data_IF_540238119094
#
_entry.id   IF_540238119094
#
_cell.length_a   1.000
_cell.length_b   1.000
_cell.length_c   1.000
_cell.angle_alpha   90.00
_cell.angle_beta   90.00
_cell.angle_gamma   90.00
#
_symmetry.space_group_name_H-M   'P 1'
#
loop_
_entity.id
_entity.type
_entity.pdbx_description
1 polymer ?
#
# COMPACT_ATOMS: atom_id res chain seq x y z
N UNK A 1 11.55 48.26 44.71
CA UNK A 1 10.22 47.55 44.10
C UNK A 1 10.48 46.91 42.65
N UNK A 2 11.79 45.86 42.90
CA UNK A 2 12.25 44.58 41.30
C UNK A 2 11.07 43.99 41.07
N UNK A 3 10.33 44.18 40.02
CA UNK A 3 8.80 43.48 39.57
C UNK A 3 10.07 41.96 38.95
N UNK A 4 8.94 40.52 39.45
CA UNK A 4 8.93 39.28 39.10
C UNK A 4 8.58 39.25 38.11
N UNK A 5 9.02 39.60 36.79
CA UNK A 5 8.67 38.89 35.20
C UNK A 5 8.73 37.83 35.80
N UNK A 6 7.41 36.84 35.43
CA UNK A 6 7.00 35.55 35.58
C UNK A 6 6.71 35.30 33.57
N UNK A 7 7.51 34.61 32.68
CA UNK A 7 7.90 34.03 32.11
C UNK A 7 6.56 32.72 31.91
N UNK A 8 5.48 32.77 31.64
CA UNK A 8 4.23 32.25 31.16
C UNK A 8 5.45 31.25 29.86
N UNK A 9 6.33 30.38 30.00
CA UNK A 9 6.20 28.93 29.15
C UNK A 9 5.13 28.31 28.73
N UNK A 10 4.12 29.33 27.12
CA UNK A 10 3.30 28.29 26.62
C UNK A 10 4.45 27.04 25.99
N UNK A 11 3.94 26.28 26.88
CA UNK A 11 4.37 24.86 26.21
C UNK A 11 3.43 24.51 25.05
N UNK A 12 3.79 25.01 23.97
CA UNK A 12 2.77 24.28 22.71
C UNK A 12 3.28 23.27 22.59
N UNK A 13 2.11 21.78 23.42
CA UNK A 13 2.18 20.58 23.01
C UNK A 13 2.03 20.59 21.49
N UNK A 14 2.94 20.21 20.61
CA UNK A 14 2.72 19.76 19.37
C UNK A 14 1.96 18.46 19.30
N UNK A 15 1.05 18.85 19.54
CA UNK A 15 0.27 17.58 19.09
C UNK A 15 0.54 16.72 17.62
N UNK A 16 1.73 15.65 17.90
CA UNK A 16 1.80 14.55 16.73
C UNK A 16 0.74 14.06 16.30
N UNK A 17 -0.47 14.53 15.71
CA UNK A 17 -1.30 13.21 15.77
C UNK A 17 -1.14 12.51 14.60
N UNK A 18 -0.96 11.48 14.34
CA UNK A 18 -1.22 10.36 13.36
C UNK A 18 -1.91 9.25 13.59
N UNK A 19 -2.50 8.35 12.99
CA UNK A 19 -3.35 6.97 13.50
C UNK A 19 -2.84 5.98 12.57
N UNK A 20 -3.08 4.94 14.00
CA UNK A 20 -2.33 3.21 13.83
C UNK A 20 -4.11 2.77 13.65
N UNK A 21 -4.34 1.74 14.03
CA UNK A 21 -4.78 0.65 13.85
C UNK A 21 -4.63 -0.10 15.03
N UNK A 22 -4.67 -1.05 16.28
CA UNK A 22 -4.23 -1.20 17.64
C UNK A 22 -5.32 -2.58 17.82
N UNK A 23 -4.64 -3.40 17.74
CA UNK A 23 -5.48 -4.78 17.85
C UNK A 23 -4.95 -5.85 18.77
N UNK A 24 -4.99 -7.25 18.90
CA UNK A 24 -4.23 -8.17 19.41
C UNK A 24 -3.41 -9.00 18.75
N UNK A 25 -3.51 -8.86 16.85
CA UNK A 25 -2.36 -9.37 15.89
C UNK A 25 -1.16 -8.10 15.79
N UNK A 26 -1.55 -6.69 16.59
CA UNK A 26 -0.44 -5.86 16.21
C UNK A 26 0.85 -5.95 16.38
N UNK A 27 1.57 -6.07 15.09
CA UNK A 27 2.98 -5.91 14.87
C UNK A 27 3.80 -4.54 15.87
N UNK A 28 3.97 -4.85 17.14
CA UNK A 28 4.55 -3.47 17.68
C UNK A 28 6.32 -3.64 18.71
N UNK A 29 6.74 -3.44 17.91
CA UNK A 29 8.35 -3.22 18.40
C UNK A 29 8.51 -2.30 20.15
N UNK A 30 7.90 -1.55 20.16
CA UNK A 30 7.36 -1.05 21.18
C UNK A 30 6.71 -2.03 22.67
N UNK A 31 6.50 -3.25 22.44
CA UNK A 31 6.05 -4.49 22.91
C UNK A 31 7.11 -4.59 24.39
N UNK A 32 6.70 -4.68 25.49
CA UNK A 32 5.43 -4.13 26.10
C UNK A 32 4.96 -3.14 26.39
N UNK A 33 5.53 -2.05 26.01
CA UNK A 33 5.72 -0.45 26.49
C UNK A 33 3.96 0.38 25.98
N UNK A 34 3.48 0.34 27.14
CA UNK A 34 1.77 0.43 27.15
C UNK A 34 1.62 2.02 26.37
N UNK A 35 3.05 2.85 25.89
CA UNK A 35 2.77 4.02 25.53
C UNK A 35 3.80 4.25 24.04
N UNK A 36 3.31 3.36 23.46
CA UNK A 36 3.96 3.26 21.94
C UNK A 36 3.14 4.04 20.65
N UNK A 37 3.63 4.82 20.25
CA UNK A 37 3.17 5.99 18.74
C UNK A 37 3.64 5.42 17.53
N UNK A 38 4.85 4.34 17.64
CA UNK A 38 5.47 3.98 16.67
C UNK A 38 5.07 3.77 15.48
N UNK A 39 3.65 3.07 15.07
CA UNK A 39 2.75 2.73 14.01
C UNK A 39 2.29 3.51 13.40
N UNK A 40 2.00 4.51 14.55
CA UNK A 40 1.16 5.79 13.67
C UNK A 40 1.41 6.97 12.41
N UNK A 41 3.11 6.74 12.56
CA UNK A 41 3.59 7.41 11.89
C UNK A 41 3.64 7.34 9.90
N UNK A 42 3.03 8.75 9.22
CA UNK A 42 3.15 7.89 7.85
C UNK A 42 3.95 7.63 6.72
N UNK A 43 3.51 6.77 5.87
CA UNK A 43 4.61 6.08 4.91
C UNK A 43 4.31 7.05 3.65
N UNK A 44 5.59 7.69 3.55
CA UNK A 44 5.49 8.62 2.76
C UNK A 44 6.91 8.94 2.32
N UNK A 45 7.59 8.80 1.05
CA UNK A 45 8.52 8.56 0.90
C UNK A 45 9.98 7.87 1.17
N UNK A 46 9.45 7.01 2.22
CA UNK A 46 10.31 6.01 2.42
C UNK A 46 10.20 4.64 2.23
N UNK A 47 11.66 4.09 2.54
CA UNK A 47 12.07 2.59 2.24
C UNK A 47 12.09 1.98 3.23
N UNK A 48 11.12 2.44 4.56
CA UNK A 48 10.98 1.66 5.48
C UNK A 48 9.27 1.28 5.79
N UNK A 49 8.71 1.38 4.72
CA UNK A 49 7.21 1.72 4.49
C UNK A 49 6.47 0.18 4.35
N UNK A 50 7.33 -0.86 4.43
CA UNK A 50 7.08 -1.89 4.42
C UNK A 50 6.96 -2.99 5.50
N UNK A 51 6.24 -3.04 6.07
CA UNK A 51 5.53 -4.11 7.42
C UNK A 51 5.34 -2.42 8.47
N UNK A 52 5.68 -1.53 7.64
CA UNK A 52 6.03 -0.17 9.09
C UNK A 52 7.33 -0.73 9.65
N UNK A 53 8.26 -1.05 9.02
CA UNK A 53 9.45 -1.80 9.64
C UNK A 53 9.28 -2.67 10.70
N UNK A 54 8.09 -2.87 10.98
CA UNK A 54 7.72 -4.53 12.35
C UNK A 54 8.03 -5.84 12.11
N UNK A 55 8.37 -6.16 10.90
CA UNK A 55 8.81 -7.24 10.77
C UNK A 55 9.49 -8.44 11.59
N UNK A 56 10.29 -7.85 11.97
CA UNK A 56 11.25 -8.52 13.06
C UNK A 56 10.32 -8.29 14.71
N UNK A 57 9.49 -7.64 14.57
CA UNK A 57 8.56 -7.32 15.96
C UNK A 57 7.94 -8.52 16.25
N UNK A 58 7.52 -8.71 17.33
CA UNK A 58 6.34 -10.13 17.82
C UNK A 58 5.35 -9.44 17.69
N UNK A 59 4.18 -10.35 17.23
CA UNK A 59 2.90 -10.08 17.38
C UNK A 59 2.05 -9.62 18.55
N UNK A 60 1.39 -9.06 19.21
CA UNK A 60 0.87 -9.34 20.62
C UNK A 60 -0.10 -10.50 20.88
N UNK A 61 -0.16 -11.28 20.10
CA UNK A 61 -1.06 -12.37 19.78
C UNK A 61 -1.76 -12.75 18.43
N UNK A 62 -2.73 -12.94 17.76
CA UNK A 62 -3.57 -13.66 16.76
C UNK A 62 -5.08 -12.79 17.04
N UNK A 63 -5.23 -11.59 16.17
CA UNK A 63 -6.59 -11.11 16.03
C UNK A 63 -7.47 -12.18 15.34
N UNK A 64 -8.62 -12.26 15.21
CA UNK A 64 -9.79 -12.95 14.91
C UNK A 64 -10.44 -11.98 13.93
N UNK A 65 -10.45 -13.14 12.80
CA UNK A 65 -11.35 -12.84 11.86
C UNK A 65 -12.87 -13.34 11.47
N UNK A 66 -13.73 -12.84 12.00
CA UNK A 66 -15.53 -13.42 12.26
C UNK A 66 -15.93 -13.14 10.39
N UNK A 67 -15.36 -14.52 9.93
CA UNK A 67 -16.29 -14.95 8.42
C UNK A 67 -17.60 -15.03 8.35
N UNK A 68 -18.46 -13.77 7.59
CA UNK A 68 -19.80 -13.43 7.60
C UNK A 68 -20.15 -12.32 8.48
N UNK A 69 -19.32 -12.24 9.73
CA UNK A 69 -19.53 -11.08 10.95
C UNK A 69 -19.11 -9.75 10.86
N UNK A 70 -18.49 -8.50 11.61
CA UNK A 70 -18.37 -7.85 12.11
C UNK A 70 -16.95 -8.03 12.75
N UNK A 71 -16.08 -6.86 12.39
CA UNK A 71 -14.86 -6.63 13.18
C UNK A 71 -15.08 -5.25 13.94
N UNK A 72 -14.90 -5.06 14.80
CA UNK A 72 -14.12 -3.69 15.51
C UNK A 72 -13.34 -3.95 15.82
N UNK A 73 -12.34 -2.31 15.45
CA UNK A 73 -10.95 -1.95 15.51
C UNK A 73 -10.73 -0.73 16.12
N UNK A 74 -9.93 -0.81 16.63
CA UNK A 74 -9.35 0.71 18.12
C UNK A 74 -8.59 1.69 17.59
N UNK A 75 -8.28 2.49 16.91
CA UNK A 75 -7.81 3.80 16.06
C UNK A 75 -7.18 4.70 16.90
N UNK A 76 -6.17 4.68 17.19
CA UNK A 76 -5.17 5.83 18.41
C UNK A 76 -3.82 6.59 17.61
N UNK A 77 -3.80 7.55 18.30
CA UNK A 77 -2.45 8.43 17.81
C UNK A 77 -1.22 7.59 18.90
N UNK A 78 -2.26 7.12 19.77
CA UNK A 78 -0.84 5.95 20.99
C UNK A 78 -1.44 4.92 21.26
N UNK A 79 -0.99 3.65 21.40
CA UNK A 79 -1.19 2.70 22.29
C UNK A 79 -2.05 3.01 23.58
N UNK A 80 -1.81 3.69 24.42
CA UNK A 80 -2.03 4.27 25.81
C UNK A 80 -2.92 4.67 25.99
N UNK A 81 -4.23 4.84 24.83
CA UNK A 81 -5.50 5.70 24.36
C UNK A 81 -6.06 4.29 23.90
N UNK A 82 -6.16 3.42 24.08
CA UNK A 82 -6.46 1.50 23.91
C UNK A 82 -6.57 1.20 24.74
N UNK A 83 -7.35 0.11 24.54
CA UNK A 83 -7.94 -1.29 25.45
C UNK A 83 -6.19 -2.14 25.96
N UNK A 84 -5.44 -1.55 24.92
CA UNK A 84 -4.54 -2.07 25.35
C UNK A 84 -3.42 -1.33 26.37
N UNK A 85 -3.76 -0.10 26.84
CA UNK A 85 -3.29 0.99 27.76
C UNK A 85 -4.40 1.10 28.81
N UNK A 86 -4.90 2.61 28.62
CA UNK A 86 -5.86 3.19 29.48
C UNK A 86 -6.68 2.95 29.28
N UNK A 87 -7.41 2.05 27.92
CA UNK A 87 -9.00 2.26 27.96
C UNK A 87 -9.22 3.60 26.17
N UNK A 88 -10.78 3.38 26.41
CA UNK A 88 -11.26 4.07 25.19
C UNK A 88 -12.03 5.38 25.76
N UNK A 89 -11.93 6.19 24.76
CA UNK A 89 -13.24 7.19 25.12
C UNK A 89 -14.08 6.91 25.83
N UNK A 90 -15.32 7.50 25.75
CA UNK A 90 -16.47 7.61 26.66
C UNK A 90 -17.30 7.43 25.54
N UNK A 91 -17.07 7.71 24.39
CA UNK A 91 -18.05 7.70 23.20
C UNK A 91 -17.52 7.20 21.92
N UNK A 92 -16.45 5.53 22.38
CA UNK A 92 -15.65 5.57 21.07
C UNK A 92 -15.95 4.93 19.84
N UNK A 93 -17.46 4.70 19.44
CA UNK A 93 -18.31 4.17 18.48
C UNK A 93 -18.64 5.72 17.86
N UNK A 94 -18.66 6.68 18.19
CA UNK A 94 -19.11 8.23 17.51
C UNK A 94 -18.26 9.11 17.10
N UNK A 95 -18.51 9.33 15.84
CA UNK A 95 -17.71 10.91 15.72
C UNK A 95 -18.10 11.68 16.11
N UNK A 96 -16.32 12.27 16.05
CA UNK A 96 -16.28 14.12 16.66
C UNK A 96 -18.01 14.97 15.93
N UNK A 97 -18.77 15.66 16.68
CA UNK A 97 -19.82 16.61 16.51
C UNK A 97 -19.53 17.34 17.80
N UNK A 98 -19.29 18.79 16.88
CA UNK A 98 -19.22 19.20 15.52
C UNK A 98 -17.73 18.64 14.87
N UNK A 99 -17.66 18.67 14.10
CA UNK A 99 -16.32 18.21 13.38
C UNK A 99 -14.54 19.17 13.38
N UNK A 100 -13.56 18.61 14.50
CA UNK A 100 -12.88 19.40 14.79
C UNK A 100 -12.68 20.04 13.65
N UNK A 101 -12.26 21.31 13.98
CA UNK A 101 -11.35 22.07 12.99
C UNK A 101 -9.62 21.35 12.51
N UNK A 102 -9.50 21.43 11.32
CA UNK A 102 -7.92 20.69 10.74
C UNK A 102 -7.76 19.25 11.14
N UNK A 103 -9.51 18.53 11.65
CA UNK A 103 -9.31 16.94 11.49
C UNK A 103 -8.41 16.35 12.49
N UNK A 104 -8.29 16.78 14.09
CA UNK A 104 -7.15 16.62 15.34
C UNK A 104 -8.73 16.21 16.16
N UNK A 105 -8.31 15.20 16.24
CA UNK A 105 -9.28 14.43 17.82
C UNK A 105 -8.74 13.97 18.86
N UNK A 106 -9.25 13.47 19.68
CA UNK A 106 -8.48 13.04 21.11
C UNK A 106 -8.21 11.81 21.18
N UNK A 107 -8.40 11.13 20.43
CA UNK A 107 -7.62 9.73 19.42
C UNK A 107 -6.38 10.33 18.24
N UNK A 108 -6.53 10.77 18.11
CA UNK A 108 -5.08 11.14 16.85
C UNK A 108 -5.93 12.19 15.55
N UNK A 109 -5.22 12.58 14.50
CA UNK A 109 -5.24 13.61 13.25
C UNK A 109 -5.71 12.80 12.52
N UNK A 110 -6.71 13.08 11.58
CA UNK A 110 -7.42 12.16 11.08
C UNK A 110 -7.29 12.93 9.49
N UNK A 111 -6.53 13.54 9.45
CA UNK A 111 -5.87 14.37 7.69
C UNK A 111 -7.13 14.87 6.97
N UNK A 112 -8.23 15.33 7.69
CA UNK A 112 -9.88 16.02 6.85
C UNK A 112 -10.17 16.69 7.64
N UNK A 113 -10.18 17.73 7.08
CA UNK A 113 -10.22 19.05 7.59
C UNK A 113 -11.77 19.34 7.70
N UNK A 114 -12.80 19.04 6.54
CA UNK A 114 -14.06 19.60 5.95
C UNK A 114 -14.68 18.11 5.89
N UNK A 115 -15.37 17.63 7.20
CA UNK A 115 -16.49 16.31 6.78
C UNK A 115 -17.34 16.38 5.83
N UNK A 116 -17.68 15.99 4.95
CA UNK A 116 -17.24 14.62 4.81
C UNK A 116 -16.48 14.61 3.53
N UNK A 117 -15.86 15.83 2.95
CA UNK A 117 -15.95 15.75 1.46
C UNK A 117 -14.27 15.34 1.64
N UNK A 118 -13.37 15.52 3.10
CA UNK A 118 -12.22 15.09 2.94
C UNK A 118 -12.02 13.22 3.35
N UNK A 119 -12.98 12.86 3.80
CA UNK A 119 -13.05 11.58 4.36
C UNK A 119 -12.63 10.54 3.10
N UNK A 120 -11.50 9.72 3.12
CA UNK A 120 -10.77 8.79 2.27
C UNK A 120 -11.42 7.48 1.72
N UNK A 121 -11.78 7.45 2.81
CA UNK A 121 -12.28 5.55 3.54
C UNK A 121 -10.80 4.97 3.55
N UNK A 122 -11.46 3.81 4.32
CA UNK A 122 -10.08 2.37 5.02
C UNK A 122 -10.40 1.35 4.33
N UNK A 123 -9.42 0.43 4.55
CA UNK A 123 -9.67 -1.16 4.54
C UNK A 123 -8.79 -2.08 5.44
N UNK A 124 -9.51 -3.20 5.18
CA UNK A 124 -8.42 -4.37 5.96
C UNK A 124 -8.16 -5.25 4.47
N UNK A 125 -7.08 -5.45 4.46
CA UNK A 125 -6.68 -6.84 3.66
C UNK A 125 -6.04 -8.03 4.30
N UNK A 126 -5.67 -9.33 3.77
CA UNK A 126 -5.23 -10.27 4.47
C UNK A 126 -4.55 -10.93 2.93
N UNK A 127 -3.46 -11.47 3.54
CA UNK A 127 -2.76 -12.60 2.94
C UNK A 127 -2.69 -13.66 3.33
N UNK A 128 -3.03 -14.99 3.27
CA UNK A 128 -2.87 -16.27 3.09
C UNK A 128 -1.45 -17.08 3.19
N UNK A 129 -0.54 -17.15 4.10
CA UNK A 129 0.23 -16.92 4.35
C UNK A 129 0.74 -17.19 5.76
N UNK A 130 1.20 -17.98 6.77
CA UNK A 130 1.34 -17.85 7.81
C UNK A 130 3.05 -17.23 8.32
N UNK A 131 3.53 -17.41 7.41
CA UNK A 131 5.24 -16.55 7.86
C UNK A 131 5.14 -15.63 7.01
N UNK A 132 4.85 -14.41 8.03
CA UNK A 132 4.95 -12.93 7.42
C UNK A 132 6.48 -12.70 6.59
N UNK A 133 7.45 -13.15 6.64
CA UNK A 133 8.93 -13.13 6.04
C UNK A 133 8.58 -13.42 4.19
N UNK A 134 7.96 -14.25 4.10
CA UNK A 134 7.50 -14.55 2.61
C UNK A 134 5.86 -13.59 2.16
N UNK A 135 5.84 -12.95 2.79
CA UNK A 135 4.28 -11.62 2.61
C UNK A 135 4.72 -11.11 1.48
N UNK A 136 3.94 -10.34 0.58
CA UNK A 136 4.50 -9.35 -0.77
C UNK A 136 3.12 -8.35 -0.89
N UNK A 137 3.65 -7.72 -1.39
CA UNK A 137 2.30 -6.77 -1.46
C UNK A 137 1.46 -6.92 -2.36
N UNK A 138 1.40 -8.21 -3.14
CA UNK A 138 0.82 -8.21 -4.66
C UNK A 138 -0.43 -9.80 -3.62
N UNK A 139 0.21 -10.49 -2.40
CA UNK A 139 -0.88 -11.44 -1.43
C UNK A 139 -1.75 -10.82 -0.81
N UNK A 140 -1.95 -9.38 -0.47
CA UNK A 140 -3.11 -8.93 -0.26
C UNK A 140 -4.49 -9.11 -0.77
N UNK A 141 -4.98 -9.63 -0.10
CA UNK A 141 -6.53 -8.91 -0.92
C UNK A 141 -7.12 -8.16 0.08
N UNK A 142 -7.50 -6.89 -0.38
CA UNK A 142 -8.79 -6.45 0.34
C UNK A 142 -10.02 -6.74 0.84
N UNK A 143 -10.53 -6.97 2.10
CA UNK A 143 -11.50 -8.16 2.24
C UNK A 143 -12.55 -7.09 3.04
N UNK A 144 -12.67 -5.70 3.76
CA UNK A 144 -13.44 -4.96 4.08
C UNK A 144 -13.16 -3.74 4.00
N UNK A 145 -13.68 -2.63 3.48
CA UNK A 145 -13.82 -1.60 3.20
C UNK A 145 -14.78 -0.26 4.07
N UNK A 146 -14.03 0.52 4.79
CA UNK A 146 -15.59 1.34 5.61
C UNK A 146 -14.75 2.79 4.53
N UNK A 147 -15.89 3.68 3.73
CA UNK A 147 -15.92 4.66 3.11
C UNK A 147 -15.81 5.73 4.06
N UNK A 148 -16.62 5.62 5.21
CA UNK A 148 -16.61 7.17 6.46
C UNK A 148 -15.27 6.54 7.10
N UNK A 149 -13.98 6.33 6.97
CA UNK A 149 -12.91 5.86 7.85
C UNK A 149 -11.97 7.23 7.37
N UNK A 150 -10.82 7.27 8.52
CA UNK A 150 -10.74 6.69 9.79
C UNK A 150 -11.48 8.15 10.44
N UNK A 151 -13.09 7.66 10.79
CA UNK A 151 -13.71 9.02 11.42
C UNK A 151 -14.13 8.57 12.99
N UNK A 152 -14.16 7.62 13.55
CA UNK A 152 -13.86 6.78 14.73
C UNK A 152 -13.09 6.63 15.81
N UNK A 153 -12.84 6.54 16.92
CA UNK A 153 -11.96 5.44 17.35
C UNK A 153 -12.31 4.21 17.82
N UNK A 154 -13.21 3.80 17.35
CA UNK A 154 -14.14 2.38 17.34
C UNK A 154 -14.34 2.32 16.19
N UNK A 155 -13.70 1.40 15.06
CA UNK A 155 -14.23 1.38 13.69
C UNK A 155 -14.65 -0.17 13.47
N UNK A 156 -16.15 -0.40 13.22
CA UNK A 156 -16.85 -1.53 13.02
C UNK A 156 -16.08 -1.03 11.14
N UNK A 157 -15.50 -2.97 10.87
CA UNK A 157 -15.75 -3.29 9.76
C UNK A 157 -16.63 -4.55 9.54
N UNK A 158 -17.33 -4.78 8.25
CA UNK A 158 -17.98 -6.14 7.68
C UNK A 158 -17.21 -6.91 7.07
N UNK A 159 -17.17 -8.11 7.75
CA UNK A 159 -16.50 -9.23 7.32
C UNK A 159 -17.30 -9.87 6.14
N UNK A 160 -16.69 -10.18 4.68
CA UNK A 160 -17.70 -11.01 4.06
C UNK A 160 -17.34 -13.13 4.65
N UNK A 161 -17.94 -13.54 4.06
CA UNK A 161 -17.84 -15.02 4.19
C UNK A 161 -15.96 -15.31 3.51
N UNK A 162 -15.18 -15.82 4.38
CA UNK A 162 -13.73 -16.08 4.09
C UNK A 162 -13.59 -17.50 4.22
N UNK A 163 -12.68 -18.02 3.29
CA UNK A 163 -11.81 -19.55 3.93
C UNK A 163 -10.93 -19.08 4.44
N UNK A 164 -10.69 -20.56 5.36
CA UNK A 164 -9.74 -20.75 6.27
C UNK A 164 -7.96 -19.82 5.73
N UNK A 165 -7.72 -20.01 7.10
CA UNK A 165 -6.17 -19.39 7.30
C UNK A 165 -5.01 -20.49 7.00
N UNK A 166 -4.22 -20.95 6.37
CA UNK A 166 -3.42 -22.00 6.50
C UNK A 166 -2.95 -21.90 8.26
N UNK A 167 -2.22 -23.65 8.09
CA UNK A 167 -1.53 -23.74 9.52
C UNK A 167 -0.67 -22.75 9.88
N UNK A 168 -0.89 -21.96 10.98
CA UNK A 168 -0.30 -21.02 11.74
C UNK A 168 -0.62 -19.60 11.74
N UNK A 169 -1.67 -19.46 10.66
CA UNK A 169 -2.89 -18.23 10.66
C UNK A 169 -2.68 -17.57 9.56
N UNK A 170 -2.93 -16.05 9.04
CA UNK A 170 -2.99 -15.88 8.19
C UNK A 170 -2.06 -13.94 8.97
N UNK A 171 -1.82 -13.54 7.79
CA UNK A 171 -1.47 -11.74 8.15
C UNK A 171 -2.18 -11.06 7.22
N UNK A 172 -2.88 -9.86 8.18
CA UNK A 172 -3.83 -8.70 8.13
C UNK A 172 -3.06 -7.68 8.24
N UNK A 173 -3.86 -6.46 7.14
CA UNK A 173 -3.38 -5.29 7.48
C UNK A 173 -4.64 -4.69 7.73
N UNK A 174 -4.55 -3.23 8.07
CA UNK A 174 -5.42 -2.32 7.67
C UNK A 174 -4.67 -1.06 6.92
N UNK A 175 -5.01 -0.20 6.04
CA UNK A 175 -4.66 0.40 5.47
C UNK A 175 -5.49 1.68 5.05
N UNK A 176 -5.27 2.86 4.44
CA UNK A 176 -5.41 3.83 4.54
C UNK A 176 -4.77 5.11 3.68
N UNK A 177 -5.16 5.68 2.48
CA UNK A 177 -4.35 6.67 1.93
C UNK A 177 -5.44 8.26 2.44
N UNK A 178 -4.76 9.06 3.12
CA UNK A 178 -5.54 10.28 3.86
C UNK A 178 -5.36 11.51 2.20
N UNK A 179 -6.12 12.77 2.16
CA UNK A 179 -6.09 13.93 1.00
C UNK A 179 -5.08 14.30 0.86
N UNK A 180 -4.09 14.34 2.03
CA UNK A 180 -2.34 14.74 1.80
C UNK A 180 -1.51 13.73 1.24
N UNK A 181 -2.29 13.09 0.38
CA UNK A 181 -1.25 11.52 -0.14
C UNK A 181 -0.53 10.67 0.64
N UNK A 182 -0.77 10.63 2.01
CA UNK A 182 0.16 9.73 2.64
C UNK A 182 -0.68 8.53 2.87
N UNK A 183 0.07 7.51 2.71
CA UNK A 183 -0.22 6.39 3.18
C UNK A 183 -0.01 5.96 4.62
N UNK A 184 -0.91 4.57 5.10
CA UNK A 184 -0.73 4.67 6.24
C UNK A 184 -0.95 2.70 6.51
N UNK A 185 -0.44 2.09 7.07
CA UNK A 185 -0.48 0.57 7.10
C UNK A 185 -0.13 0.18 8.87
N UNK A 186 -1.19 -0.72 8.94
CA UNK A 186 -1.19 -1.34 10.57
C UNK A 186 -1.11 -2.77 10.31
N UNK A 187 -0.16 -3.53 9.73
CA UNK A 187 -0.02 -5.20 9.93
C UNK A 187 -0.65 -5.72 11.07
N UNK A 188 -0.71 -6.81 11.44
CA UNK A 188 -1.49 -7.84 12.11
C UNK A 188 -1.70 -9.25 11.92
N UNK A 189 -0.73 -9.82 12.79
CA UNK A 189 -1.10 -11.24 12.82
C UNK A 189 -2.74 -11.68 12.99
N UNK A 190 -3.55 -12.73 12.11
CA UNK A 190 -4.97 -12.63 12.22
C UNK A 190 -4.92 -14.20 11.86
N UNK A 191 -6.56 -14.76 11.84
CA UNK A 191 -6.85 -16.01 11.73
C UNK A 191 -8.47 -16.02 11.75
N UNK A 192 -9.20 -16.81 10.39
CA UNK A 192 -10.32 -16.62 10.20
C UNK A 192 -11.04 -17.31 11.19
N UNK A 193 -12.00 -17.14 12.00
CA UNK A 193 -12.83 -18.14 12.66
C UNK A 193 -14.24 -18.20 11.87
N UNK A 194 -15.02 -19.03 11.89
CA UNK A 194 -16.33 -19.62 11.33
C UNK A 194 -15.88 -19.67 9.81
N UNK A 195 -14.59 -20.36 9.49
CA UNK A 195 -14.16 -20.27 7.83
C UNK A 195 -15.26 -20.69 6.83
N UNK A 196 -15.52 -20.69 5.84
CA UNK A 196 -16.15 -21.32 4.88
C UNK A 196 -15.65 -22.26 3.92
N UNK A 197 -15.65 -23.58 4.11
CA UNK A 197 -14.45 -24.40 3.23
C UNK A 197 -14.80 -24.54 1.77
N UNK A 198 -16.33 -24.17 1.91
CA UNK A 198 -16.11 -23.96 -0.24
C UNK A 198 -15.77 -22.71 -0.91
N UNK A 199 -14.90 -21.66 -0.29
CA UNK A 199 -14.13 -20.72 -0.91
C UNK A 199 -13.05 -21.35 -1.09
N UNK A 200 -12.48 -20.46 -2.29
CA UNK A 200 -11.12 -20.34 -2.26
C UNK A 200 -10.01 -18.73 -2.09
N UNK A 201 -9.43 -19.29 -2.15
CA UNK A 201 -8.07 -17.72 -2.01
C UNK A 201 -7.89 -17.22 -3.96
N UNK A 202 -8.68 -15.67 -3.86
CA UNK A 202 -8.33 -15.35 -5.71
C UNK A 202 -7.07 -14.91 -5.26
N UNK A 203 -6.48 -14.49 -6.84
CA UNK A 203 -5.18 -13.80 -6.72
C UNK A 203 -5.79 -12.15 -7.44
N UNK A 204 -5.59 -11.58 -6.22
CA UNK A 204 -5.87 -9.88 -6.33
C UNK A 204 -5.25 -9.48 -7.48
N UNK A 205 -6.32 -8.20 -7.93
CA UNK A 205 -5.66 -7.61 -9.30
C UNK A 205 -5.01 -6.12 -8.31
N UNK A 206 -4.41 -5.57 -9.38
CA UNK A 206 -4.51 -3.97 -8.81
C UNK A 206 -5.33 -3.16 -8.81
N UNK A 207 -6.06 -2.40 -7.99
CA UNK A 207 -7.01 -1.94 -8.39
C UNK A 207 -7.00 -0.16 -9.23
N UNK A 208 -7.79 -0.05 -9.99
CA UNK A 208 -7.51 1.05 -11.24
C UNK A 208 -8.80 2.37 -10.53
N UNK A 209 -8.17 3.61 -10.69
CA UNK A 209 -9.36 4.81 -11.00
C UNK A 209 -10.56 4.00 -12.20
N UNK A 210 -11.77 4.13 -11.60
CA UNK A 210 -12.50 3.74 -12.85
C UNK A 210 -13.68 5.34 -12.81
N UNK A 211 -13.05 6.37 -12.72
CA UNK A 211 -13.99 7.77 -12.76
C UNK A 211 -13.80 7.85 -14.47
N UNK A 212 -14.79 8.86 -14.72
CA UNK A 212 -15.20 9.33 -16.36
C UNK A 212 -15.03 7.97 -17.00
N UNK A 213 -15.62 6.87 -17.21
CA UNK A 213 -15.78 5.85 -17.92
C UNK A 213 -14.25 4.96 -18.05
N UNK A 214 -14.05 5.12 -16.84
CA UNK A 214 -13.12 3.63 -16.75
C UNK A 214 -14.03 2.72 -16.15
N UNK A 215 -13.34 1.39 -16.50
CA UNK A 215 -13.83 0.06 -15.98
C UNK A 215 -13.10 -0.14 -14.55
N UNK A 216 -13.54 -0.35 -13.65
CA UNK A 216 -13.20 -1.03 -12.17
C UNK A 216 -12.61 -1.84 -12.04
N UNK A 217 -11.96 -2.48 -11.13
CA UNK A 217 -11.38 -3.96 -10.96
C UNK A 217 -12.58 -4.75 -10.12
N UNK A 218 -13.40 -5.96 -11.16
CA UNK A 218 -14.40 -6.09 -10.23
C UNK A 218 -14.24 -7.09 -9.53
N UNK A 219 -13.20 -8.16 -9.88
CA UNK A 219 -12.33 -9.25 -8.80
C UNK A 219 -11.31 -8.61 -7.20
N UNK A 220 -10.94 -9.38 -7.10
CA UNK A 220 -10.16 -9.31 -5.57
C UNK A 220 -9.12 -8.30 -6.06
N UNK A 221 -8.78 -7.11 -4.97
CA UNK A 221 -7.75 -5.88 -5.43
C UNK A 221 -7.01 -6.22 -4.39
N UNK A 222 -5.47 -5.47 -4.57
CA UNK A 222 -4.37 -5.54 -3.59
C UNK A 222 -4.97 -4.32 -2.70
N UNK A 223 -4.56 -3.95 -1.86
CA UNK A 223 -4.43 -2.44 -1.53
C UNK A 223 -3.84 -1.57 -2.43
N UNK A 224 -3.84 0.04 -2.00
CA UNK A 224 -3.42 0.86 -2.48
C UNK A 224 -2.33 1.52 -1.85
N UNK A 225 -1.23 1.11 -2.49
CA UNK A 225 0.05 1.20 -1.64
C UNK A 225 0.24 2.39 -2.45
N UNK A 226 0.66 3.97 -1.54
CA UNK A 226 0.75 5.15 -2.50
C UNK A 226 2.13 5.80 -1.63
N UNK A 227 2.66 6.69 -2.56
CA UNK A 227 3.83 7.44 -2.39
C UNK A 227 4.67 7.30 -1.63
N UNK A 228 5.62 5.73 -1.69
CA UNK A 228 6.20 5.01 -0.87
C UNK A 228 7.51 4.84 -1.86
N UNK A 229 9.10 5.19 -1.98
CA UNK A 229 9.52 4.65 -2.70
C UNK A 229 9.45 3.11 -2.89
N UNK A 230 9.00 2.61 -4.32
CA UNK A 230 9.15 1.31 -4.48
C UNK A 230 10.07 0.51 -5.22
N UNK A 231 11.22 0.53 -4.38
CA UNK A 231 12.51 0.12 -4.76
C UNK A 231 12.38 -1.42 -4.92
N UNK A 232 11.11 -2.28 -5.01
CA UNK A 232 11.02 -3.61 -5.03
C UNK A 232 9.25 -4.15 -5.92
N UNK A 233 8.53 -3.20 -5.79
CA UNK A 233 7.27 -3.59 -6.42
C UNK A 233 6.76 -1.98 -6.92
N UNK A 234 6.49 -2.11 -8.29
CA UNK A 234 5.87 -1.04 -9.29
C UNK A 234 5.15 -0.70 -8.43
N UNK A 235 4.59 0.80 -8.47
CA UNK A 235 3.90 1.71 -7.53
C UNK A 235 2.41 0.92 -8.33
N UNK A 236 1.53 0.07 -7.55
CA UNK A 236 0.29 -0.46 -7.70
C UNK A 236 -0.31 0.20 -7.89
N UNK A 237 -0.38 1.56 -7.54
CA UNK A 237 -1.16 2.84 -8.53
C UNK A 237 -0.56 3.76 -9.01
N UNK A 238 -0.48 3.98 -10.72
CA UNK A 238 0.18 4.75 -11.05
C UNK A 238 -0.35 6.87 -10.37
N UNK A 239 1.19 7.66 -10.21
CA UNK A 239 0.67 8.48 -9.88
C UNK A 239 0.59 9.29 -10.87
N UNK A 240 -0.63 9.70 -11.06
CA UNK A 240 -1.06 10.63 -12.13
C UNK A 240 -0.24 11.84 -12.20
N UNK A 241 0.18 12.28 -13.52
CA UNK A 241 0.86 13.56 -13.96
C UNK A 241 -0.02 14.54 -13.85
N UNK A 242 0.29 16.00 -13.16
CA UNK A 242 -0.21 17.21 -13.47
C UNK A 242 -1.62 17.33 -12.18
N UNK A 243 -2.07 17.03 -11.45
CA UNK A 243 -3.08 17.21 -10.57
C UNK A 243 -3.21 16.55 -9.31
N UNK A 244 -2.38 17.43 -8.11
CA UNK A 244 -2.67 16.77 -6.62
C UNK A 244 -3.91 16.22 -6.39
N UNK A 245 -4.65 16.09 -7.33
CA UNK A 245 -6.60 16.22 -6.66
C UNK A 245 -7.45 14.56 -6.99
N UNK A 246 -6.26 13.57 -7.10
CA UNK A 246 -6.75 12.44 -7.20
C UNK A 246 -5.92 11.65 -6.23
N UNK A 247 -5.65 11.67 -5.24
CA UNK A 247 -5.15 10.49 -3.88
C UNK A 247 -6.29 9.47 -4.56
N UNK A 248 -5.21 8.12 -4.43
CA UNK A 248 -5.92 6.47 -4.33
C UNK A 248 -7.10 6.62 -3.12
N UNK A 249 -8.05 6.23 -3.13
CA UNK A 249 -9.00 6.18 -2.28
C UNK A 249 -9.64 5.05 -1.72
N UNK A 250 -10.22 4.22 -0.83
CA UNK A 250 -11.08 3.05 -0.74
C UNK A 250 -12.54 3.74 -0.84
N UNK A 251 -13.09 3.73 -1.92
CA UNK A 251 -14.19 4.08 -2.55
C UNK A 251 -14.75 3.51 -3.60
N UNK A 252 -15.88 3.46 -4.33
CA UNK A 252 -16.36 3.11 -5.09
C UNK A 252 -15.60 3.54 -6.37
N UNK A 253 -15.59 4.58 -6.82
CA UNK A 253 -14.98 5.06 -7.36
C UNK A 253 -13.33 4.19 -7.87
N UNK A 254 -13.15 3.37 -7.02
CA UNK A 254 -11.79 2.72 -7.59
C UNK A 254 -11.78 1.34 -7.15
N UNK A 255 -13.10 1.11 -7.45
CA UNK A 255 -13.65 -0.42 -7.30
C UNK A 255 -14.15 -0.55 -5.86
N UNK A 256 -14.06 -0.25 -4.50
CA UNK A 256 -14.24 -0.43 -3.21
C UNK A 256 -15.32 0.16 -3.15
N UNK A 257 -16.38 -1.24 -3.01
CA UNK A 257 -17.70 -0.85 -2.14
C UNK A 257 -17.77 -0.78 -1.03
N UNK A 258 -18.34 -0.19 -0.03
CA UNK A 258 -18.56 -0.16 1.72
C UNK A 258 -18.75 -1.21 2.04
N UNK A 259 -18.52 -1.87 2.94
CA UNK A 259 -18.35 -2.72 3.96
C UNK A 259 -17.82 -4.00 3.15
N UNK A 260 -17.92 -5.46 3.29
CA UNK A 260 -17.76 -6.57 2.95
C UNK A 260 -17.18 -6.76 1.21
N UNK A 261 -16.02 -7.03 1.21
CA UNK A 261 -15.81 -7.80 -0.30
C UNK A 261 -16.32 -9.18 -0.77
N UNK A 262 -17.13 -9.05 -1.69
CA UNK A 262 -17.62 -10.20 -1.81
C UNK A 262 -16.22 -11.14 -3.11
N UNK A 263 -15.01 -10.99 -2.91
CA UNK A 263 -14.05 -11.37 -3.57
C UNK A 263 -13.87 -12.63 -3.81
N UNK A 264 -14.23 -13.50 -2.89
CA UNK A 264 -13.73 -14.92 -2.75
C UNK A 264 -14.79 -15.96 -3.29
N UNK A 265 -14.27 -16.86 -4.74
CA UNK A 265 -14.89 -17.19 -5.18
C UNK A 265 -15.43 -18.71 -4.53
N UNK A 266 -16.59 -19.38 -4.94
CA UNK A 266 -16.35 -20.63 -4.78
C UNK A 266 -15.55 -21.86 -5.44
N UNK A 267 -15.28 -23.10 -4.58
CA UNK A 267 -14.51 -24.04 -4.86
C UNK A 267 -14.42 -24.40 -6.40
N UNK A 268 -15.80 -24.78 -6.68
CA UNK A 268 -16.21 -25.33 -8.21
C UNK A 268 -15.88 -24.22 -9.22
N UNK A 269 -16.00 -22.95 -8.99
CA UNK A 269 -15.56 -21.88 -9.71
C UNK A 269 -14.33 -21.38 -9.67
N UNK A 270 -13.48 -21.71 -9.03
CA UNK A 270 -12.05 -22.24 -9.30
C UNK A 270 -11.35 -22.81 -9.91
N UNK A 271 -12.07 -24.19 -9.60
CA UNK A 271 -11.53 -25.49 -10.24
C UNK A 271 -12.25 -25.37 -12.17
N UNK A 272 -12.97 -24.85 -12.46
CA UNK A 272 -13.65 -24.10 -13.88
C UNK A 272 -12.57 -23.14 -14.36
N UNK A 273 -12.41 -22.24 -13.83
CA UNK A 273 -11.53 -21.21 -13.94
C UNK A 273 -9.95 -21.76 -14.44
N UNK A 274 -9.49 -22.46 -13.58
CA UNK A 274 -8.12 -23.27 -14.28
C UNK A 274 -7.83 -24.66 -15.13
N UNK A 275 -9.10 -25.46 -15.02
CA UNK A 275 -9.86 -25.98 -16.15
C UNK A 275 -9.31 -25.23 -17.51
N UNK A 276 -10.03 -23.91 -17.48
CA UNK A 276 -10.11 -23.25 -18.64
C UNK A 276 -8.51 -22.74 -18.96
N UNK A 277 -7.96 -22.51 -17.51
CA UNK A 277 -6.46 -22.11 -18.00
C UNK A 277 -5.56 -23.27 -18.54
N UNK A 278 -5.45 -24.27 -17.72
CA UNK A 278 -5.23 -25.73 -18.69
C UNK A 278 -5.12 -25.76 -20.15
N UNK A 279 -6.25 -26.00 -20.06
CA UNK A 279 -6.30 -25.81 -22.06
C UNK A 279 -5.89 -24.76 -22.97
N UNK A 280 -5.45 -23.47 -22.37
CA UNK A 280 -4.95 -22.69 -23.45
C UNK A 280 -3.43 -23.12 -22.71
N UNK A 281 -2.68 -23.33 -22.03
CA UNK A 281 -1.25 -23.38 -21.22
C UNK A 281 -1.17 -24.86 -21.38
N UNK A 282 -1.57 -25.70 -22.86
CA UNK A 282 -1.20 -27.28 -23.05
C UNK A 282 0.25 -27.02 -24.65
N UNK A 283 0.60 -25.43 -24.10
CA UNK A 283 1.64 -24.78 -25.23
C UNK A 283 3.31 -25.04 -24.77
N UNK A 284 3.30 -25.30 -23.53
CA UNK A 284 4.65 -25.05 -22.95
C UNK A 284 5.11 -25.76 -21.85
N UNK A 285 5.96 -26.70 -21.60
CA UNK A 285 5.90 -27.71 -20.16
C UNK A 285 7.21 -26.68 -19.39
N UNK A 286 7.27 -26.41 -17.90
CA UNK A 286 8.02 -26.06 -17.51
C UNK A 286 8.96 -27.17 -16.38
N UNK A 287 10.06 -26.50 -16.34
CA UNK A 287 11.43 -27.19 -15.63
C UNK A 287 11.63 -26.10 -14.91
N UNK A 288 12.31 -25.81 -13.67
CA UNK A 288 12.68 -25.12 -12.44
C UNK A 288 14.10 -24.46 -12.89
N UNK A 289 14.79 -23.53 -12.44
CA UNK A 289 14.43 -22.85 -11.48
C UNK A 289 14.24 -21.41 -11.20
N UNK A 290 13.75 -20.65 -10.53
CA UNK A 290 13.51 -19.39 -9.55
C UNK A 290 14.80 -18.42 -10.63
N UNK A 291 14.53 -17.45 -11.43
CA UNK A 291 14.84 -16.55 -12.60
C UNK A 291 14.56 -14.95 -11.99
N UNK A 292 14.98 -14.34 -11.82
CA UNK A 292 15.10 -12.91 -12.13
C UNK A 292 14.61 -12.66 -13.29
N UNK A 293 13.34 -12.01 -13.62
CA UNK A 293 13.45 -11.52 -14.84
C UNK A 293 13.19 -9.88 -14.77
N UNK A 294 13.84 -9.35 -15.75
CA UNK A 294 13.70 -7.87 -16.52
C UNK A 294 12.86 -7.24 -16.71
N UNK A 295 11.58 -6.78 -16.20
CA UNK A 295 10.83 -6.30 -17.04
C UNK A 295 10.91 -4.33 -17.47
N UNK A 296 10.35 -3.96 -18.57
CA UNK A 296 10.70 -2.72 -19.22
C UNK A 296 9.03 -2.11 -19.32
N UNK A 297 9.35 -0.73 -18.72
CA UNK A 297 8.51 0.14 -18.88
C UNK A 297 8.15 0.74 -20.11
N UNK A 298 6.68 1.11 -20.20
CA UNK A 298 6.87 1.63 -21.63
C UNK A 298 7.82 2.63 -22.05
N UNK A 299 7.58 2.95 -23.46
CA UNK A 299 8.67 4.17 -24.02
C UNK A 299 8.22 5.16 -24.59
N UNK A 300 8.71 6.36 -23.20
CA UNK A 300 7.83 7.91 -23.72
C UNK A 300 8.25 9.14 -24.87
N UNK A 301 7.55 8.91 -25.81
CA UNK A 301 8.17 9.97 -27.07
C UNK A 301 7.80 10.92 -26.31
N UNK A 302 8.91 12.07 -26.32
CA UNK A 302 8.81 13.38 -26.18
C UNK A 302 8.86 13.65 -24.68
N UNK A 303 9.74 12.54 -23.98
CA UNK A 303 10.42 12.87 -22.83
C UNK A 303 11.64 12.53 -22.73
N UNK A 304 12.40 13.23 -21.11
CA UNK A 304 13.61 13.19 -20.63
C UNK A 304 13.64 12.63 -19.62
N UNK A 305 14.25 11.67 -19.08
CA UNK A 305 14.50 11.51 -17.76
C UNK A 305 15.89 12.42 -16.81
N UNK A 306 15.71 13.44 -16.59
CA UNK A 306 16.50 14.16 -16.85
C UNK A 306 17.75 13.95 -15.27
N UNK A 307 18.87 13.99 -15.24
CA UNK A 307 20.04 13.23 -14.18
C UNK A 307 20.27 12.35 -13.72
N UNK A 308 20.78 11.85 -12.99
CA UNK A 308 20.99 10.36 -12.12
C UNK A 308 21.43 9.54 -13.37
N UNK A 309 22.50 10.11 -13.98
CA UNK A 309 23.51 8.88 -14.94
C UNK A 309 23.67 8.43 -13.97
N UNK A 310 24.31 7.09 -14.66
CA UNK A 310 25.46 5.96 -13.88
C UNK A 310 26.72 6.31 -14.50
N UNK A 311 27.84 5.66 -13.65
CA UNK A 311 29.18 5.62 -14.62
C UNK A 311 29.20 4.85 -15.99
N UNK A 312 29.99 5.05 -16.64
CA UNK A 312 30.12 4.71 -17.92
C UNK A 312 28.10 4.50 -18.81
N UNK A 313 26.81 5.21 -18.22
CA UNK A 313 25.99 5.65 -18.93
C UNK A 313 25.98 6.09 -19.71
N UNK A 314 26.38 7.28 -20.31
CA UNK A 314 25.87 7.87 -21.47
C UNK A 314 27.12 7.00 -22.65
N UNK A 315 26.32 7.00 -23.87
CA UNK A 315 26.63 6.18 -24.92
C UNK A 315 26.12 7.01 -26.15
N UNK A 316 27.35 7.01 -27.32
CA UNK A 316 27.36 7.59 -28.17
C UNK A 316 26.78 6.65 -29.33
N UNK A 317 26.42 7.43 -30.18
CA UNK A 317 25.39 6.23 -31.48
C UNK A 317 24.68 5.08 -31.23
N UNK A 318 23.99 5.17 -30.34
CA UNK A 318 23.16 4.32 -30.58
C UNK A 318 21.34 3.91 -31.32
N UNK A 319 21.61 3.24 -32.26
CA UNK A 319 20.99 2.92 -33.38
C UNK A 319 19.19 3.48 -33.31
N UNK A 320 19.02 3.10 -32.22
CA UNK A 320 17.42 2.83 -31.46
C UNK A 320 17.00 2.80 -30.03
N UNK A 321 15.78 3.86 -29.63
CA UNK A 321 15.49 3.83 -28.40
C UNK A 321 15.34 2.33 -27.79
N UNK A 322 15.02 1.67 -28.45
CA UNK A 322 15.14 0.09 -27.98
C UNK A 322 16.96 -0.55 -27.76
N UNK A 323 17.69 -0.04 -28.69
CA UNK A 323 18.70 -0.64 -28.18
C UNK A 323 19.54 0.13 -26.67
N UNK A 324 19.05 1.22 -27.01
CA UNK A 324 19.25 2.11 -25.33
C UNK A 324 18.62 1.42 -24.41
N UNK A 325 17.42 1.00 -24.06
CA UNK A 325 16.27 0.18 -23.46
C UNK A 325 17.62 -1.53 -23.08
N UNK A 326 17.82 -2.19 -23.91
CA UNK A 326 18.80 -3.22 -23.58
C UNK A 326 19.91 -2.83 -22.96
N UNK A 327 20.64 -1.67 -23.39
CA UNK A 327 21.83 -1.07 -22.69
C UNK A 327 21.42 -1.06 -21.32
N UNK A 328 20.35 -0.93 -20.86
CA UNK A 328 20.23 -0.11 -19.43
C UNK A 328 20.25 -1.64 -18.82
N UNK A 329 18.81 -2.92 -19.59
CA UNK A 329 18.30 -3.72 -18.93
C UNK A 329 19.93 -4.74 -18.74
N UNK A 330 20.78 -4.61 -19.40
CA UNK A 330 22.20 -5.54 -19.32
C UNK A 330 23.14 -4.71 -18.22
N UNK A 331 22.43 -3.96 -17.85
CA UNK A 331 23.08 -2.94 -16.71
C UNK A 331 22.66 -2.98 -15.23
N UNK A 332 21.63 -4.37 -15.03
CA UNK A 332 20.47 -4.38 -13.78
C UNK A 332 20.91 -5.88 -13.19
N UNK A 333 22.04 -6.31 -13.23
CA UNK A 333 21.89 -7.67 -12.63
C UNK A 333 21.03 -7.53 -11.17
N UNK A 334 20.77 -8.99 -10.80
CA UNK A 334 20.23 -9.61 -9.91
C UNK A 334 20.36 -8.50 -8.42
N UNK A 335 21.48 -8.58 -7.85
CA UNK A 335 22.07 -8.45 -6.65
C UNK A 335 22.78 -6.72 -6.76
N UNK A 336 23.33 -5.84 -7.53
CA UNK A 336 24.00 -4.92 -7.70
C UNK A 336 23.31 -4.08 -8.71
N UNK A 337 22.46 -4.38 -9.45
CA UNK A 337 22.22 -3.60 -11.06
C UNK A 337 22.02 -1.81 -10.80
N UNK A 338 22.63 -1.43 -11.68
CA UNK A 338 23.06 0.15 -11.33
C UNK A 338 22.02 1.00 -12.42
N UNK A 339 21.13 0.06 -13.41
CA UNK A 339 20.14 1.08 -14.25
C UNK A 339 18.78 1.02 -13.95
N UNK A 340 18.04 2.10 -13.97
CA UNK A 340 16.56 2.03 -13.62
C UNK A 340 16.13 2.36 -15.02
N UNK A 341 16.31 3.77 -14.99
CA UNK A 341 15.80 4.82 -16.58
C UNK A 341 16.87 4.41 -17.58
N UNK A 342 16.63 5.30 -18.21
CA UNK A 342 16.93 5.79 -19.92
C UNK A 342 16.45 6.46 -20.76
N UNK A 343 17.22 7.65 -21.21
CA UNK A 343 16.90 8.38 -22.21
C UNK A 343 17.58 8.05 -22.98
N UNK A 344 17.16 8.36 -24.44
CA UNK A 344 17.36 8.34 -25.98
C UNK A 344 17.16 9.48 -26.62
N UNK A 345 18.07 9.99 -27.09
CA UNK A 345 17.99 11.49 -28.27
C UNK A 345 17.23 10.73 -29.83
N UNK A 346 16.48 11.25 -30.41
CA UNK A 346 16.37 10.34 -31.57
C UNK A 346 16.83 11.35 -32.48
N UNK A 347 17.27 12.78 -32.75
CA UNK A 347 18.23 13.18 -33.59
C UNK A 347 19.95 12.83 -33.58
N UNK A 348 20.63 12.91 -32.54
CA UNK A 348 21.73 12.65 -31.85
C UNK A 348 22.18 11.11 -31.45
N UNK A 349 21.42 10.67 -31.36
CA UNK A 349 21.69 9.18 -31.16
C UNK A 349 22.39 8.80 -29.81
N UNK A 350 22.08 9.42 -29.12
CA UNK A 350 22.96 9.62 -27.86
C UNK A 350 21.65 8.94 -26.55
N UNK A 351 22.78 8.01 -26.02
CA UNK A 351 21.60 7.20 -24.87
C UNK A 351 22.35 7.62 -23.42
N UNK A 352 21.49 7.99 -22.59
CA UNK A 352 21.90 8.05 -21.21
C UNK A 352 21.48 7.18 -20.43
N UNK A 353 22.29 6.20 -19.64
CA UNK A 353 21.58 5.47 -18.47
C UNK A 353 21.31 5.65 -17.16
N UNK A 354 20.59 5.19 -16.39
CA UNK A 354 20.11 6.33 -15.45
C UNK A 354 20.20 5.52 -14.00
N UNK A 355 20.96 5.44 -12.75
CA UNK A 355 20.51 4.80 -11.58
C UNK A 355 19.79 5.41 -10.88
N UNK A 356 18.42 6.11 -11.29
CA UNK A 356 17.35 6.77 -10.30
C UNK A 356 16.66 6.95 -11.22
N UNK A 357 15.31 6.92 -11.47
CA UNK A 357 14.39 7.49 -12.21
C UNK A 357 13.68 8.22 -11.89
N UNK A 358 13.62 9.76 -12.14
CA UNK A 358 13.14 11.08 -11.86
C UNK A 358 11.73 10.96 -12.76
N UNK A 359 10.95 12.29 -12.50
CA UNK A 359 9.90 12.44 -13.32
C UNK A 359 10.39 13.71 -14.83
N UNK A 360 9.60 12.35 -15.74
CA UNK A 360 10.37 12.92 -17.06
C UNK A 360 9.66 14.16 -17.08
N UNK A 361 10.40 15.01 -17.84
CA UNK A 361 10.74 16.09 -18.42
C UNK A 361 9.90 16.19 -19.83
N UNK A 362 9.40 17.34 -20.35
CA UNK A 362 9.46 16.93 -22.12
C UNK A 362 10.02 17.66 -22.20
N UNK A 363 10.42 16.81 -23.60
CA UNK A 363 11.60 16.90 -24.45
C UNK A 363 11.44 16.20 -25.79
N UNK A 364 10.78 16.97 -27.19
CA UNK A 364 10.29 16.58 -28.15
C UNK A 364 11.41 15.87 -29.06
N UNK A 365 12.59 15.76 -28.55
CA UNK A 365 13.64 15.09 -29.12
C UNK A 365 14.08 13.68 -28.63
N UNK A 366 13.32 13.29 -27.90
CA UNK A 366 13.96 11.87 -26.65
C UNK A 366 12.72 11.44 -26.74
N UNK A 367 13.35 10.12 -26.52
CA UNK A 367 12.49 8.88 -25.82
C UNK A 367 12.84 8.10 -24.77
N UNK A 368 11.66 8.35 -23.40
CA UNK A 368 12.29 8.17 -22.37
C UNK A 368 11.27 6.50 -22.15
N UNK A 369 12.81 5.80 -20.85
CA UNK A 369 11.89 4.39 -20.41
C UNK A 369 12.59 4.05 -19.54
N UNK A 370 11.55 3.09 -18.33
CA UNK A 370 12.45 2.61 -17.18
C UNK A 370 12.36 0.98 -17.48
N UNK A 371 13.25 0.30 -16.71
CA UNK A 371 13.58 -0.82 -16.57
C UNK A 371 13.41 -1.50 -14.82
N UNK A 372 12.66 -2.58 -14.34
CA UNK A 372 11.86 -2.95 -13.58
C UNK A 372 12.87 -4.70 -13.02
N UNK A 373 12.92 -4.75 -12.01
CA UNK A 373 12.81 -6.19 -11.54
C UNK A 373 11.93 -6.93 -11.23
N UNK A 374 11.94 -7.92 -11.62
CA UNK A 374 10.54 -8.93 -11.58
C UNK A 374 10.83 -10.17 -11.23
N UNK A 375 10.55 -10.39 -9.41
CA UNK A 375 10.68 -11.62 -9.42
C UNK A 375 9.95 -12.52 -9.70
N UNK A 376 10.16 -13.87 -10.60
CA UNK A 376 9.97 -14.48 -11.52
C UNK A 376 9.90 -15.64 -10.20
N UNK A 377 8.97 -16.23 -9.50
CA UNK A 377 8.76 -17.82 -9.34
C UNK A 377 8.33 -18.69 -9.90
#
# INVERSE_FOLDING_TARGET
MRGVSVVVLLTLAVASGHLSVWNKGTYDCGYPDPNSDRPVWPLWQTDKWWWHSALDCKPNGTQSIPSGGSLALEFSSNKAHTSMGQGLLANPTQRPNPWPTGAVTAWGNLHASVYPDDIMGCALAIAYKSDRYSVTPKDFIVFSVVQDCPTKQLQTFQIPQMPACPSGGCQCTWVWVNKYHQSYMSPFACNVTNPNARLSVPTPQVPTDCTNGGSCVSGAKTPLFYGTPTQSFAPLVPIRDTIFQLSPRYKSTWGFNEGAQSVFPSRARAAAAVEKVEKEVYAFKPNSPSRIDVSVGPQMVGFDNPGGDIDNGYLTNVASANDCQTQCVNRTPALTGQCYAWSWNTQSKECWLKGVAFNPVSNPNMIAGTVNRVWVA
#
